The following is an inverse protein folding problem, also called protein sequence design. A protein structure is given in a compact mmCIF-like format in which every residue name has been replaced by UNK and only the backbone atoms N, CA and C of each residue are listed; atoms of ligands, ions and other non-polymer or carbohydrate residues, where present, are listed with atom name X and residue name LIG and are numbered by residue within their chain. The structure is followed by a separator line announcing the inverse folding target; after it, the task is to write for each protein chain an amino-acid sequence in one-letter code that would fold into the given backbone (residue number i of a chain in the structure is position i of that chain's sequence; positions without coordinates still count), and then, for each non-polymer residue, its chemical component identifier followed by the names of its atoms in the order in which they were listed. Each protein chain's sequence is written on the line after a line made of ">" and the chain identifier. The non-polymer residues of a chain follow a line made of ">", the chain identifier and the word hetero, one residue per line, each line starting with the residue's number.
data_IF_130811072881
#
_entry.id   IF_130811072881
#
_cell.length_a   1.000
_cell.length_b   1.000
_cell.length_c   1.000
_cell.angle_alpha   90.00
_cell.angle_beta   90.00
_cell.angle_gamma   90.00
#
_symmetry.space_group_name_H-M   'P 1'
#
loop_
_entity.id
_entity.type
_entity.pdbx_description
1 polymer ?
#
# COMPACT_ATOMS: atom_id res chain seq x y z
N UNK A 1 9.23 -11.25 23.39
CA UNK A 1 8.13 -9.68 23.67
C UNK A 1 7.83 -9.89 24.86
N UNK A 2 6.62 -11.13 24.59
CA UNK A 2 5.92 -11.49 25.87
C UNK A 2 6.28 -11.79 27.34
N UNK A 3 7.45 -12.57 27.09
CA UNK A 3 8.47 -13.45 27.96
C UNK A 3 9.03 -12.40 28.37
N UNK A 4 9.45 -11.16 27.64
CA UNK A 4 10.57 -10.21 28.27
C UNK A 4 9.87 -9.17 29.06
N UNK A 5 8.49 -9.22 28.99
CA UNK A 5 7.17 -8.26 29.39
C UNK A 5 7.20 -8.84 30.93
N UNK A 6 6.47 -10.52 30.90
CA UNK A 6 6.04 -10.97 31.72
C UNK A 6 7.34 -11.09 32.97
N UNK A 7 8.77 -11.26 32.55
CA UNK A 7 10.12 -11.44 33.58
C UNK A 7 9.87 -10.49 34.04
N UNK A 8 10.08 -9.32 33.56
CA UNK A 8 9.86 -7.78 33.80
C UNK A 8 9.06 -7.10 35.09
N UNK A 9 7.75 -7.80 34.85
CA UNK A 9 6.81 -7.75 35.83
C UNK A 9 6.90 -8.42 36.98
N UNK A 10 7.55 -10.07 36.52
CA UNK A 10 7.65 -10.79 37.71
C UNK A 10 8.81 -9.68 38.81
N UNK A 11 9.78 -9.31 38.46
CA UNK A 11 11.29 -8.70 39.22
C UNK A 11 10.36 -7.28 39.89
N UNK A 12 9.64 -6.43 39.01
CA UNK A 12 8.63 -5.43 39.57
C UNK A 12 8.14 -5.77 40.64
N UNK A 13 6.80 -6.84 40.62
CA UNK A 13 6.35 -7.26 41.57
C UNK A 13 6.92 -8.18 43.03
N UNK A 14 8.05 -8.45 42.93
CA UNK A 14 9.34 -9.04 43.98
C UNK A 14 10.02 -7.63 44.45
N UNK A 15 9.72 -6.54 44.25
CA UNK A 15 10.61 -5.75 44.77
C UNK A 15 11.91 -5.47 44.37
N UNK A 16 12.53 -6.26 43.58
CA UNK A 16 13.51 -6.38 43.43
C UNK A 16 14.64 -5.29 42.76
N UNK A 17 14.18 -4.13 42.16
CA UNK A 17 14.69 -3.54 41.13
C UNK A 17 16.44 -3.50 41.11
N UNK A 18 16.91 -4.16 40.41
CA UNK A 18 18.58 -4.78 40.43
C UNK A 18 19.21 -4.80 38.61
N UNK A 19 20.49 -4.84 38.87
CA UNK A 19 21.32 -5.09 37.51
C UNK A 19 20.52 -5.75 36.37
N UNK A 20 19.49 -6.93 36.95
CA UNK A 20 18.53 -7.83 36.13
C UNK A 20 17.58 -7.13 35.33
N UNK A 21 17.30 -6.34 36.50
CA UNK A 21 15.61 -5.26 35.79
C UNK A 21 16.11 -4.52 35.27
N UNK A 22 16.94 -3.78 35.24
CA UNK A 22 17.75 -2.60 33.79
C UNK A 22 17.92 -3.30 32.99
N UNK A 23 18.89 -4.40 32.58
CA UNK A 23 19.04 -5.33 32.00
C UNK A 23 17.55 -6.00 30.96
N UNK A 24 17.00 -6.53 31.74
CA UNK A 24 15.30 -6.67 30.91
C UNK A 24 14.79 -5.57 30.22
N UNK A 25 14.50 -3.96 31.04
CA UNK A 25 14.24 -2.90 29.85
C UNK A 25 15.28 -2.84 29.00
N UNK A 26 16.17 -2.72 29.10
CA UNK A 26 17.27 -2.26 28.27
C UNK A 26 16.70 -3.34 26.59
N UNK A 27 16.55 -4.83 27.09
CA UNK A 27 16.60 -5.60 26.24
C UNK A 27 15.13 -4.80 25.40
N UNK A 28 14.55 -5.21 26.20
CA UNK A 28 12.73 -4.56 25.83
C UNK A 28 12.68 -3.21 24.84
N UNK A 29 13.36 -2.11 25.44
CA UNK A 29 13.78 -1.05 24.48
C UNK A 29 13.99 -1.55 23.21
N UNK A 30 15.16 -2.11 22.80
CA UNK A 30 15.75 -2.75 21.78
C UNK A 30 14.60 -3.07 20.79
N UNK A 31 14.15 -3.82 21.11
CA UNK A 31 13.19 -4.41 20.61
C UNK A 31 12.01 -3.96 19.79
N UNK A 32 11.66 -2.95 20.92
CA UNK A 32 10.45 -2.02 20.51
C UNK A 32 11.14 -1.13 19.07
N UNK A 33 12.69 -0.52 19.50
CA UNK A 33 13.26 0.11 18.38
C UNK A 33 13.25 -0.57 17.02
N UNK A 34 13.73 -2.02 17.30
CA UNK A 34 13.57 -2.99 15.83
C UNK A 34 12.37 -2.81 15.32
N UNK A 35 11.64 -3.44 16.11
CA UNK A 35 10.01 -2.84 15.80
C UNK A 35 9.78 -1.68 14.78
N UNK A 36 10.24 -0.72 15.47
CA UNK A 36 9.73 0.66 14.94
C UNK A 36 10.41 1.20 13.74
N UNK A 37 11.95 0.36 13.37
CA UNK A 37 12.46 0.89 12.65
C UNK A 37 11.68 -0.51 11.39
N UNK A 38 11.54 -1.37 11.59
CA UNK A 38 10.65 -2.86 10.49
C UNK A 38 9.21 -1.93 10.08
N UNK A 39 8.79 -1.23 10.99
CA UNK A 39 7.74 -0.57 10.48
C UNK A 39 7.71 0.76 9.84
N UNK A 40 9.02 0.98 9.94
CA UNK A 40 8.95 2.58 9.34
C UNK A 40 9.92 1.73 7.83
N UNK A 41 10.80 0.98 7.92
CA UNK A 41 11.21 0.44 6.76
C UNK A 41 9.63 0.20 5.29
N UNK A 42 8.89 -1.05 6.21
CA UNK A 42 7.37 -1.39 5.40
C UNK A 42 6.86 0.18 5.80
N UNK A 43 6.65 1.21 5.97
CA UNK A 43 5.76 1.83 5.62
C UNK A 43 6.38 3.16 4.27
N UNK A 44 7.99 3.11 4.40
CA UNK A 44 8.90 3.29 3.26
C UNK A 44 8.79 2.65 1.85
N UNK A 45 8.29 1.55 2.27
CA UNK A 45 8.43 0.38 0.66
C UNK A 45 6.75 0.80 0.26
N UNK A 46 6.10 1.14 1.44
CA UNK A 46 4.19 1.21 0.58
C UNK A 46 4.48 2.18 -0.30
N UNK A 47 5.00 3.27 0.05
CA UNK A 47 5.11 4.66 -0.18
C UNK A 47 5.76 4.89 -1.65
N UNK A 48 6.98 4.02 -1.76
CA UNK A 48 8.02 4.53 -3.11
C UNK A 48 7.14 2.95 -3.92
N UNK A 49 6.51 2.82 -3.59
CA UNK A 49 5.56 1.92 -4.56
C UNK A 49 4.37 1.86 -5.09
N UNK A 50 3.71 2.96 -4.49
CA UNK A 50 2.45 3.22 -4.65
C UNK A 50 2.19 3.84 -6.18
N UNK A 51 1.79 2.38 -6.97
CA UNK A 51 0.53 3.12 -7.61
C UNK A 51 -0.61 1.92 -6.17
N UNK A 52 -1.27 2.67 -5.84
CA UNK A 52 -2.61 2.07 -5.15
C UNK A 52 -3.35 1.52 -6.31
N UNK A 53 -3.95 0.34 -5.65
CA UNK A 53 -4.91 -0.55 -6.25
C UNK A 53 -5.68 0.45 -7.18
N UNK A 54 -6.75 1.03 -6.51
CA UNK A 54 -7.13 2.16 -6.53
C UNK A 54 -7.22 3.20 -7.67
N UNK A 55 -5.54 3.60 -7.24
CA UNK A 55 -5.12 4.45 -8.99
C UNK A 55 -4.49 3.46 -10.06
N UNK A 56 -4.56 2.41 -10.06
CA UNK A 56 -4.51 1.71 -11.16
C UNK A 56 -5.95 1.31 -11.67
N UNK A 57 -7.37 1.33 -10.83
CA UNK A 57 -8.72 0.84 -11.31
C UNK A 57 -9.48 2.24 -11.68
N UNK A 58 -8.87 3.62 -11.44
CA UNK A 58 -9.28 4.91 -12.04
C UNK A 58 -8.43 5.18 -13.14
N UNK A 59 -7.29 4.40 -13.72
CA UNK A 59 -6.67 4.76 -14.89
C UNK A 59 -7.32 3.71 -15.79
N UNK A 60 -7.72 2.66 -15.10
CA UNK A 60 -8.00 1.55 -16.13
C UNK A 60 -9.69 2.28 -16.81
N UNK A 61 -10.44 2.44 -15.92
CA UNK A 61 -12.12 3.47 -15.87
C UNK A 61 -11.76 4.32 -17.00
N UNK A 62 -10.30 5.29 -16.63
CA UNK A 62 -10.30 6.65 -17.89
C UNK A 62 -9.91 5.71 -19.24
N UNK A 63 -9.64 4.90 -19.27
CA UNK A 63 -8.66 4.15 -20.44
C UNK A 63 -9.90 3.05 -21.28
N UNK A 64 -10.67 3.02 -20.69
CA UNK A 64 -11.92 2.38 -20.96
C UNK A 64 -13.17 2.94 -21.87
N UNK A 65 -12.94 4.33 -20.52
CA UNK A 65 -14.30 5.68 -21.71
C UNK A 65 -13.39 6.04 -22.68
N UNK A 66 -12.30 6.21 -22.98
CA UNK A 66 -11.31 6.39 -24.23
C UNK A 66 -11.17 5.63 -24.84
N UNK A 67 -11.24 4.22 -25.08
CA UNK A 67 -11.61 3.25 -25.67
C UNK A 67 -12.75 3.03 -26.56
N UNK A 68 -14.34 3.57 -25.57
CA UNK A 68 -15.33 3.45 -25.63
C UNK A 68 -15.58 4.77 -26.89
N UNK A 69 -15.18 5.89 -26.74
CA UNK A 69 -15.24 6.95 -27.26
C UNK A 69 -14.47 6.96 -28.78
N UNK A 70 -12.99 6.10 -28.75
CA UNK A 70 -12.55 5.57 -30.08
C UNK A 70 -13.69 5.04 -30.97
N UNK A 71 -14.19 3.75 -30.24
CA UNK A 71 -14.87 3.16 -30.95
C UNK A 71 -16.31 4.02 -31.20
N UNK A 72 -16.74 4.50 -30.89
CA UNK A 72 -17.99 5.15 -31.75
C UNK A 72 -17.56 6.19 -32.74
N UNK A 73 -16.34 7.53 -32.51
CA UNK A 73 -15.94 7.89 -33.75
C UNK A 73 -15.90 7.07 -34.89
N UNK A 74 -15.15 5.99 -34.43
CA UNK A 74 -14.83 4.98 -35.53
C UNK A 74 -16.18 4.67 -36.52
N UNK A 75 -17.11 4.15 -35.83
CA UNK A 75 -18.20 3.42 -36.05
C UNK A 75 -18.89 4.80 -37.37
N UNK A 76 -18.87 6.22 -36.36
CA UNK A 76 -19.21 7.46 -37.28
C UNK A 76 -19.07 7.48 -38.75
N UNK A 77 -17.42 7.64 -38.25
CA UNK A 77 -16.45 7.79 -39.58
C UNK A 77 -16.69 6.47 -40.72
N UNK A 78 -16.54 5.33 -40.90
CA UNK A 78 -17.30 4.07 -40.85
C UNK A 78 -18.62 4.49 -41.72
N UNK A 79 -19.64 5.20 -41.47
CA UNK A 79 -20.85 5.49 -41.75
C UNK A 79 -20.87 6.54 -42.94
N UNK A 80 -20.07 7.51 -42.95
CA UNK A 80 -19.77 8.54 -43.39
C UNK A 80 -18.82 8.39 -44.96
N UNK A 81 -18.01 7.38 -44.65
CA UNK A 81 -17.51 6.69 -46.03
C UNK A 81 -18.44 6.05 -46.81
N UNK A 82 -19.29 5.34 -46.30
CA UNK A 82 -20.58 4.23 -46.80
C UNK A 82 -21.11 5.13 -47.50
N UNK A 83 -22.24 5.92 -47.10
CA UNK A 83 -22.88 7.20 -47.23
C UNK A 83 -22.57 7.80 -48.49
N UNK A 84 -21.04 8.43 -48.32
CA UNK A 84 -20.52 8.90 -49.66
C UNK A 84 -20.22 7.89 -50.87
N UNK A 85 -20.30 6.92 -50.36
CA UNK A 85 -19.82 5.61 -51.95
C UNK A 85 -21.04 5.08 -52.11
N UNK A 86 -22.43 5.55 -51.46
CA UNK A 86 -23.38 5.24 -52.20
C UNK A 86 -24.18 6.60 -53.04
N UNK A 87 -23.59 7.23 -52.66
CA UNK A 87 -23.99 8.91 -53.30
C UNK A 87 -23.18 9.00 -54.68
N UNK A 88 -22.16 8.38 -54.82
CA UNK A 88 -21.62 8.43 -56.05
C UNK A 88 -22.04 7.72 -57.50
N UNK A 89 -22.28 8.23 -58.54
CA UNK A 89 -22.99 8.07 -59.50
C UNK A 89 -22.66 6.82 -60.26
#
# INVERSE_FOLDING_TARGET
>A
MLQLVENLAEVIDNGSRDQHSDALITELNNQFEKCQQLLNSISSSINTKAMTVEGQKRKLEDSEQLLNQRRDLISKYRNSVEELLKSDP
#
